data_IF_455959247072
#
_entry.id   IF_455959247072
#
_cell.length_a   1.000
_cell.length_b   1.000
_cell.length_c   1.000
_cell.angle_alpha   90.00
_cell.angle_beta   90.00
_cell.angle_gamma   90.00
#
_symmetry.space_group_name_H-M   'P 1'
#
loop_
_entity.id
_entity.type
_entity.pdbx_description
1 polymer ?
#
# COMPACT_ATOMS: atom_id res chain seq x y z
N UNK A 1 7.25 -7.41 -0.12
CA UNK A 1 8.92 -7.24 -0.40
C UNK A 1 9.36 -7.17 0.97
N UNK A 2 8.96 -6.68 2.33
CA UNK A 2 9.39 -6.58 3.33
C UNK A 2 9.97 -7.71 3.77
N UNK A 3 8.93 -8.50 4.14
CA UNK A 3 8.93 -9.99 4.68
C UNK A 3 9.92 -11.01 3.77
N UNK A 4 10.44 -10.79 3.01
CA UNK A 4 11.57 -11.51 2.03
C UNK A 4 13.19 -10.92 1.54
N UNK A 5 12.49 -9.68 2.27
CA UNK A 5 14.04 -8.76 2.17
C UNK A 5 14.71 -9.23 3.85
N UNK A 6 13.80 -9.17 4.83
CA UNK A 6 14.08 -9.41 5.87
C UNK A 6 15.03 -11.20 5.83
N UNK A 7 14.72 -11.83 4.83
CA UNK A 7 15.27 -13.39 4.65
C UNK A 7 16.63 -13.43 3.70
N UNK A 8 16.52 -12.30 3.18
CA UNK A 8 17.94 -12.49 2.29
C UNK A 8 19.47 -11.57 2.25
N UNK A 9 18.51 -10.50 3.13
CA UNK A 9 19.51 -9.75 2.93
C UNK A 9 19.50 -9.54 5.00
N UNK A 10 20.78 -9.81 5.32
CA UNK A 10 21.20 -9.63 6.92
C UNK A 10 21.38 -8.86 7.57
N UNK A 11 21.44 -7.79 6.52
CA UNK A 11 21.65 -5.97 7.08
C UNK A 11 19.99 -5.56 7.50
N UNK A 12 19.18 -6.04 7.18
CA UNK A 12 18.13 -5.43 7.60
C UNK A 12 18.33 -5.43 9.63
N UNK A 13 18.24 -4.30 10.24
CA UNK A 13 18.84 -4.42 11.30
C UNK A 13 17.02 -4.22 12.36
N UNK A 14 15.78 -4.17 11.83
CA UNK A 14 14.39 -4.04 12.14
C UNK A 14 13.46 -5.19 11.63
N UNK A 15 13.10 -5.92 12.75
CA UNK A 15 11.53 -6.44 12.38
C UNK A 15 10.73 -5.27 12.09
N UNK A 16 9.52 -5.25 11.13
CA UNK A 16 8.51 -5.06 10.99
C UNK A 16 7.45 -5.70 10.91
N UNK A 17 6.39 -4.88 11.73
CA UNK A 17 5.25 -6.11 11.81
C UNK A 17 3.98 -4.44 11.39
N UNK A 18 3.05 -5.49 10.84
CA UNK A 18 1.83 -4.69 10.36
C UNK A 18 0.64 -5.16 10.93
N UNK A 19 -0.43 -4.09 11.55
CA UNK A 19 -1.65 -4.09 12.37
C UNK A 19 -2.25 -3.77 10.50
N UNK A 20 -2.65 -4.75 9.98
CA UNK A 20 -3.92 -4.40 8.82
C UNK A 20 -5.00 -4.96 9.08
N UNK A 21 -5.05 -5.31 10.43
CA UNK A 21 -6.89 -5.95 10.74
C UNK A 21 -7.58 -5.29 12.33
N UNK A 22 -8.42 -4.91 12.21
CA UNK A 22 -9.13 -5.17 13.51
C UNK A 22 -9.56 -6.36 14.65
N UNK A 23 -9.55 -7.24 13.26
CA UNK A 23 -9.77 -8.87 13.97
C UNK A 23 -8.80 -9.59 15.49
N UNK A 24 -9.54 -9.63 16.51
CA UNK A 24 -8.81 -9.38 17.63
C UNK A 24 -8.13 -11.04 17.57
N UNK A 25 -7.92 -11.80 16.84
CA UNK A 25 -7.27 -12.89 16.33
C UNK A 25 -5.78 -12.69 16.00
N UNK A 26 -6.24 -11.71 14.70
CA UNK A 26 -4.86 -11.44 14.09
C UNK A 26 -4.42 -10.25 14.75
N UNK A 27 -4.92 -9.52 15.43
CA UNK A 27 -4.45 -8.26 16.30
C UNK A 27 -3.81 -9.19 17.74
N UNK A 28 -4.58 -9.88 18.30
CA UNK A 28 -3.33 -11.08 19.56
C UNK A 28 -2.01 -11.38 19.00
N UNK A 29 -2.32 -12.65 17.53
CA UNK A 29 -1.29 -12.45 17.44
C UNK A 29 0.04 -12.45 16.26
N UNK A 30 -0.38 -10.97 15.97
CA UNK A 30 0.58 -9.97 15.61
C UNK A 30 1.55 -9.44 17.00
N UNK A 31 0.79 -9.12 17.94
CA UNK A 31 1.29 -8.51 19.29
C UNK A 31 2.55 -9.43 20.00
N UNK A 32 1.67 -11.01 19.85
CA UNK A 32 3.08 -12.50 20.47
C UNK A 32 3.85 -12.00 20.09
N UNK A 33 4.30 -11.73 18.85
CA UNK A 33 5.58 -12.13 18.11
C UNK A 33 7.02 -10.96 18.18
N UNK A 34 6.45 -10.26 19.16
CA UNK A 34 7.45 -9.21 19.06
C UNK A 34 7.64 -8.69 20.98
N UNK A 35 8.35 -7.91 21.36
CA UNK A 35 8.25 -7.28 22.74
C UNK A 35 7.88 -5.61 22.44
N UNK A 36 6.69 -5.08 23.13
CA UNK A 36 5.93 -4.33 23.18
C UNK A 36 6.73 -2.99 23.60
N UNK A 37 7.77 -3.17 24.52
CA UNK A 37 8.40 -2.41 24.93
C UNK A 37 9.54 -1.63 24.41
N UNK A 38 10.21 -3.09 23.63
CA UNK A 38 11.23 -2.53 22.74
C UNK A 38 10.77 -2.24 20.85
N UNK A 39 9.67 -1.58 21.28
CA UNK A 39 9.20 -1.37 20.24
C UNK A 39 8.96 0.14 19.28
N UNK A 40 9.27 0.87 18.40
CA UNK A 40 8.33 1.66 17.58
C UNK A 40 7.23 1.41 17.28
N UNK A 41 6.16 2.28 17.48
CA UNK A 41 4.79 2.61 17.20
C UNK A 41 4.93 3.32 15.94
N UNK A 42 4.48 2.84 14.60
CA UNK A 42 4.13 3.72 13.72
C UNK A 42 2.69 4.22 13.59
N UNK A 43 2.32 5.51 13.26
CA UNK A 43 0.51 5.39 12.95
C UNK A 43 0.33 6.11 12.26
N UNK A 44 -0.04 5.47 11.30
CA UNK A 44 -0.61 6.45 9.51
C UNK A 44 -2.15 6.27 9.46
N UNK A 45 -2.60 7.61 9.23
CA UNK A 45 -3.53 7.91 8.60
C UNK A 45 -3.68 9.23 8.28
N UNK A 46 -4.20 9.43 6.86
CA UNK A 46 -4.46 10.64 6.15
C UNK A 46 -5.17 11.43 7.05
N UNK A 47 -6.50 11.07 7.04
CA UNK A 47 -7.48 12.08 7.47
C UNK A 47 -6.86 12.14 9.31
N UNK A 48 -6.18 11.18 9.52
CA UNK A 48 -6.29 10.96 11.67
C UNK A 48 -7.48 10.43 11.92
N UNK A 49 -8.56 9.65 10.94
CA UNK A 49 -9.83 9.79 11.86
C UNK A 49 -10.26 7.91 11.00
N UNK A 50 -9.54 7.51 10.51
CA UNK A 50 -9.72 6.04 9.95
C UNK A 50 -9.80 5.31 11.06
N UNK A 51 -10.81 4.82 11.19
CA UNK A 51 -11.56 4.08 12.21
C UNK A 51 -10.92 3.08 12.68
N UNK A 52 -10.36 2.04 11.79
CA UNK A 52 -9.50 0.74 12.13
C UNK A 52 -8.31 1.43 12.46
N UNK A 53 -7.83 2.20 11.85
CA UNK A 53 -6.29 2.26 12.63
C UNK A 53 -6.53 3.26 13.65
N UNK A 54 -7.09 3.96 13.65
CA UNK A 54 -7.45 4.69 15.66
C UNK A 54 -7.76 3.87 16.73
N UNK A 55 -8.86 2.63 16.08
CA UNK A 55 -9.31 1.17 17.14
C UNK A 55 -7.72 0.50 17.78
N UNK A 56 -6.93 0.49 16.36
CA UNK A 56 -6.01 -0.42 16.92
C UNK A 56 -5.19 0.37 17.70
N UNK A 57 -5.07 1.73 17.05
CA UNK A 57 -3.81 2.35 18.54
C UNK A 57 -4.39 2.89 19.34
N UNK A 58 -5.58 3.35 20.05
CA UNK A 58 -5.97 3.05 20.85
C UNK A 58 -6.11 2.00 22.11
N UNK A 59 -6.16 0.54 21.26
CA UNK A 59 -5.98 -0.90 22.07
C UNK A 59 -4.77 -0.76 22.19
N UNK A 60 -4.10 -0.63 21.86
CA UNK A 60 -2.17 -1.04 21.62
C UNK A 60 -1.95 0.45 23.36
N UNK A 61 -2.67 1.45 22.86
CA UNK A 61 -2.30 2.83 24.28
C UNK A 61 -2.91 1.97 25.50
N UNK A 62 -3.76 1.27 25.61
CA UNK A 62 -4.44 0.71 26.77
C UNK A 62 -3.88 -0.53 27.18
N UNK A 63 -2.62 -0.94 26.63
CA UNK A 63 -1.93 -2.31 26.90
C UNK A 63 -0.19 -1.49 27.00
N UNK A 64 0.00 -0.65 26.30
CA UNK A 64 1.32 0.24 26.64
C UNK A 64 1.36 1.40 26.45
N UNK A 65 2.22 1.38 27.23
CA UNK A 65 2.26 3.44 27.88
C UNK A 65 3.12 3.78 25.93
N UNK A 66 2.28 4.65 25.18
CA UNK A 66 3.17 5.34 24.28
C UNK A 66 3.14 6.58 24.24
N UNK A 67 4.21 7.23 23.49
CA UNK A 67 4.54 8.55 24.51
C UNK A 67 5.64 8.88 22.94
N UNK A 68 6.43 10.25 23.17
CA UNK A 68 7.45 10.90 21.78
C UNK A 68 8.60 9.53 21.93
N UNK A 69 8.97 8.93 22.80
CA UNK A 69 10.10 7.54 23.01
C UNK A 69 9.54 6.55 21.54
N UNK A 70 8.43 6.18 21.79
CA UNK A 70 8.17 5.31 21.22
C UNK A 70 7.24 4.90 20.01
N UNK A 71 6.57 6.27 19.99
CA UNK A 71 5.65 7.03 18.97
C UNK A 71 6.21 7.77 17.90
N UNK A 72 5.59 7.25 16.53
CA UNK A 72 5.75 8.26 15.47
C UNK A 72 4.29 8.30 14.81
N UNK A 73 3.91 9.78 14.24
CA UNK A 73 2.53 9.76 13.53
C UNK A 73 2.94 10.18 12.50
N UNK A 74 2.19 9.46 11.20
CA UNK A 74 2.40 9.80 9.61
C UNK A 74 0.91 10.44 9.59
N UNK A 75 0.44 11.64 8.92
CA UNK A 75 -0.72 12.14 8.87
C UNK A 75 -0.81 13.57 8.17
N UNK A 76 -2.02 14.15 7.78
CA UNK A 76 -2.10 15.18 7.46
C UNK A 76 -2.05 16.60 8.84
N UNK A 77 -1.35 17.56 8.18
CA UNK A 77 -1.05 18.98 9.06
C UNK A 77 -2.22 19.06 10.16
N UNK A 78 -3.11 19.53 9.44
CA UNK A 78 -4.69 19.91 10.25
C UNK A 78 -5.48 18.63 10.78
N UNK A 79 -4.73 17.14 10.61
CA UNK A 79 -5.54 16.44 11.44
C UNK A 79 -5.65 15.75 12.78
N UNK A 80 -6.93 15.28 13.43
CA UNK A 80 -7.41 15.28 14.51
C UNK A 80 -6.36 14.30 15.45
N UNK A 81 -5.34 13.46 14.78
CA UNK A 81 -3.89 12.58 15.15
C UNK A 81 -2.63 13.46 14.87
N UNK A 82 -2.55 14.51 14.48
CA UNK A 82 -1.53 15.96 14.27
C UNK A 82 -1.69 16.68 15.30
N UNK A 83 -3.09 16.91 15.93
CA UNK A 83 -2.93 17.85 16.93
C UNK A 83 -2.74 17.45 18.30
N UNK A 84 -3.26 15.72 18.25
CA UNK A 84 -2.93 14.66 19.62
C UNK A 84 -1.52 14.32 19.55
N UNK A 85 -0.49 14.06 18.64
CA UNK A 85 0.71 14.36 18.67
C UNK A 85 1.27 15.55 18.89
N UNK A 86 0.87 16.70 18.73
CA UNK A 86 1.66 17.84 19.35
C UNK A 86 1.60 18.11 20.30
N UNK A 87 0.81 18.23 21.24
CA UNK A 87 0.12 17.95 22.43
C UNK A 87 0.60 17.02 23.29
N UNK A 88 0.87 16.17 22.62
CA UNK A 88 1.84 15.38 23.45
C UNK A 88 3.53 15.15 23.04
N UNK A 89 4.16 15.69 22.71
CA UNK A 89 5.58 16.10 21.89
C UNK A 89 5.73 15.21 20.91
N UNK A 90 4.57 14.41 20.56
CA UNK A 90 5.35 13.26 19.34
C UNK A 90 5.67 13.75 18.05
N UNK A 91 6.90 12.96 17.62
CA UNK A 91 7.09 13.52 16.34
C UNK A 91 6.44 12.80 15.43
N UNK A 92 6.05 14.29 14.52
CA UNK A 92 5.33 13.43 12.68
C UNK A 92 5.20 14.16 11.51
N UNK A 93 5.12 13.50 10.71
CA UNK A 93 5.57 13.85 9.38
C UNK A 93 4.41 14.22 8.58
N UNK A 94 4.52 14.54 7.49
CA UNK A 94 3.13 15.13 7.22
C UNK A 94 2.59 14.69 5.45
N UNK A 95 1.30 14.26 5.40
CA UNK A 95 1.11 13.77 4.40
C UNK A 95 1.05 14.94 3.48
N UNK A 96 1.11 15.03 2.23
CA UNK A 96 0.08 16.27 1.47
C UNK A 96 -1.33 15.88 0.82
N UNK A 97 -1.89 17.03 1.13
CA UNK A 97 -3.36 17.01 1.59
C UNK A 97 -4.03 17.13 -0.01
N UNK A 98 -3.16 16.72 -1.62
CA UNK A 98 -2.85 16.45 -3.11
C UNK A 98 -2.52 14.96 -3.06
N UNK A 99 -2.12 14.23 -1.98
CA UNK A 99 -1.46 12.81 -2.19
C UNK A 99 -3.03 11.87 -1.97
N UNK A 100 -4.12 11.10 -2.38
CA UNK A 100 -4.53 10.43 -2.03
C UNK A 100 -3.98 8.98 -1.28
N UNK A 101 -4.54 8.56 -0.67
CA UNK A 101 -4.15 7.25 0.12
C UNK A 101 -3.55 6.27 -1.04
N UNK A 102 -3.93 5.78 -1.83
CA UNK A 102 -3.41 4.83 -2.78
C UNK A 102 -2.46 5.22 -3.70
N UNK A 103 -1.87 6.35 -3.37
CA UNK A 103 -1.25 7.01 -4.37
C UNK A 103 0.11 7.45 -3.32
N UNK A 104 -0.25 7.31 -2.12
CA UNK A 104 0.94 7.41 -0.90
C UNK A 104 2.33 6.77 -0.64
N UNK A 105 2.41 6.05 -1.80
CA UNK A 105 3.68 4.95 -1.23
C UNK A 105 4.78 5.55 -1.51
N UNK A 106 4.56 6.19 -2.08
CA UNK A 106 6.54 7.26 -2.44
C UNK A 106 6.40 9.08 -1.53
N UNK A 107 5.48 8.60 -0.80
CA UNK A 107 5.38 10.20 0.27
C UNK A 107 5.66 9.51 1.57
N UNK A 108 5.50 10.17 2.74
CA UNK A 108 5.82 9.72 4.14
C UNK A 108 5.37 8.61 4.49
N UNK A 109 4.34 8.29 3.95
CA UNK A 109 3.00 7.05 4.33
C UNK A 109 4.75 5.82 3.96
N UNK A 110 5.29 5.53 3.12
CA UNK A 110 6.28 4.50 2.58
C UNK A 110 7.81 4.82 3.10
N UNK A 111 8.06 6.07 2.68
CA UNK A 111 9.10 6.05 2.77
C UNK A 111 10.38 6.13 3.78
N UNK A 112 8.93 6.71 5.45
CA UNK A 112 9.89 6.82 6.40
C UNK A 112 9.79 5.34 6.95
N UNK A 113 9.17 4.32 6.97
CA UNK A 113 8.91 2.90 7.43
C UNK A 113 10.05 2.28 6.63
N UNK A 114 10.21 2.66 5.32
CA UNK A 114 11.25 2.02 4.64
C UNK A 114 12.70 2.41 5.22
N UNK A 115 12.95 3.55 5.18
CA UNK A 115 13.84 4.12 5.91
C UNK A 115 14.00 3.68 7.45
N UNK A 116 13.36 3.44 8.18
CA UNK A 116 13.26 2.99 9.64
C UNK A 116 13.75 1.46 9.44
N UNK A 117 13.43 1.05 8.08
CA UNK A 117 13.97 -0.24 7.98
C UNK A 117 15.48 -0.63 7.53
N UNK A 118 16.40 0.33 6.86
CA UNK A 118 17.09 0.12 6.33
C UNK A 118 17.47 0.18 5.07
N UNK A 119 16.03 0.38 4.16
CA UNK A 119 16.27 0.18 3.06
C UNK A 119 16.88 1.90 2.13
N UNK A 120 17.25 1.53 0.87
CA UNK A 120 18.01 2.81 0.07
C UNK A 120 16.32 3.69 -0.40
N UNK A 121 16.07 4.69 -0.28
CA UNK A 121 15.09 5.13 -0.44
C UNK A 121 15.32 6.35 -1.82
N UNK A 122 16.57 6.52 -1.57
CA UNK A 122 16.85 7.49 -3.00
C UNK A 122 17.02 6.53 -4.06
N UNK A 123 17.34 5.44 -3.92
CA UNK A 123 17.37 4.33 -5.10
C UNK A 123 15.37 3.98 -5.31
N UNK A 124 14.95 3.81 -4.32
CA UNK A 124 13.50 3.93 -4.56
C UNK A 124 13.20 4.67 -5.67
N UNK A 125 13.16 5.80 -5.36
CA UNK A 125 13.05 7.37 -5.91
C UNK A 125 13.49 7.58 -7.19
N UNK A 126 14.24 7.52 -7.77
CA UNK A 126 15.36 6.95 -8.35
C UNK A 126 14.51 6.10 -9.84
N UNK A 127 13.94 4.99 -9.42
CA UNK A 127 13.54 4.06 -10.21
C UNK A 127 12.43 4.69 -10.52
N UNK A 128 11.45 5.61 -9.39
CA UNK A 128 10.28 6.30 -10.24
C UNK A 128 10.32 7.44 -11.11
N UNK A 129 11.21 8.08 -10.28
CA UNK A 129 11.82 9.57 -11.46
C UNK A 129 12.25 9.08 -12.78
N UNK A 130 12.77 8.22 -13.10
CA UNK A 130 13.31 7.01 -14.36
C UNK A 130 11.51 6.92 -14.97
N UNK A 131 10.66 6.20 -14.67
CA UNK A 131 9.58 6.16 -15.03
C UNK A 131 8.75 7.42 -15.42
N UNK A 132 9.29 8.56 -14.29
CA UNK A 132 7.42 9.41 -14.72
C UNK A 132 8.33 10.97 -15.93
N UNK A 133 9.78 10.84 -15.75
CA UNK A 133 10.76 11.58 -16.90
C UNK A 133 10.41 10.73 -18.17
N UNK A 134 10.40 9.69 -18.39
CA UNK A 134 10.21 8.64 -19.67
C UNK A 134 9.08 9.00 -19.90
N UNK A 135 7.81 9.21 -19.25
CA UNK A 135 6.02 9.66 -19.76
C UNK A 135 6.26 11.09 -19.98
N UNK A 136 6.73 12.15 -19.42
CA UNK A 136 6.62 13.27 -19.72
C UNK A 136 7.44 13.94 -20.95
N UNK A 137 8.78 13.42 -20.82
CA UNK A 137 9.79 13.49 -22.22
C UNK A 137 9.03 12.91 -23.43
N UNK A 138 8.30 11.90 -23.28
CA UNK A 138 7.67 11.03 -24.29
C UNK A 138 9.12 10.25 -24.75
N UNK A 139 9.72 9.41 -23.67
CA UNK A 139 10.61 8.20 -24.41
C UNK A 139 10.22 6.99 -24.08
N UNK A 140 10.84 5.94 -24.64
CA UNK A 140 10.67 4.39 -24.68
C UNK A 140 9.08 4.40 -23.85
N UNK A 141 9.52 4.93 -22.85
CA UNK A 141 8.60 3.60 -21.64
C UNK A 141 7.05 4.45 -22.14
N UNK A 142 6.82 5.31 -22.31
CA UNK A 142 5.54 6.59 -23.03
C UNK A 142 5.15 5.71 -23.85
N UNK A 143 5.49 5.27 -24.89
CA UNK A 143 4.80 4.18 -25.92
C UNK A 143 4.09 3.17 -25.60
N UNK A 144 5.18 2.15 -24.31
CA UNK A 144 4.45 1.10 -24.22
C UNK A 144 3.20 1.45 -22.91
N UNK A 145 2.96 2.65 -21.95
CA UNK A 145 2.04 3.28 -21.32
C UNK A 145 0.96 3.23 -21.50
N UNK A 146 1.10 4.09 -22.81
CA UNK A 146 -0.18 4.66 -23.06
C UNK A 146 -0.51 3.44 -24.66
N UNK A 147 0.08 2.66 -25.23
CA UNK A 147 -0.08 1.34 -25.67
C UNK A 147 -0.81 0.24 -24.49
N UNK A 148 -0.38 0.12 -23.59
CA UNK A 148 -1.22 -0.62 -22.51
C UNK A 148 -2.51 0.18 -21.96
N UNK A 149 -2.48 1.54 -21.84
CA UNK A 149 -3.92 1.95 -21.76
C UNK A 149 -5.00 1.59 -22.67
N UNK A 150 -4.40 2.39 -23.55
CA UNK A 150 -5.61 2.30 -25.07
C UNK A 150 -5.64 0.63 -25.18
N UNK A 151 -4.53 0.01 -25.39
CA UNK A 151 -5.70 -1.94 -25.12
C UNK A 151 -7.13 -2.07 -24.08
N UNK A 152 -6.32 -1.66 -22.54
CA UNK A 152 -7.68 -1.68 -21.71
C UNK A 152 -8.95 -1.06 -22.57
N UNK A 153 -8.51 0.73 -22.71
CA UNK A 153 -9.74 1.50 -23.51
C UNK A 153 -10.54 0.45 -24.69
N UNK A 154 -9.71 0.14 -25.42
CA UNK A 154 -10.65 -0.49 -26.54
C UNK A 154 -11.23 -1.91 -26.08
N UNK A 155 -10.52 -2.70 -25.23
CA UNK A 155 -11.41 -4.27 -24.85
C UNK A 155 -12.36 -3.77 -23.66
N UNK A 156 -12.77 -2.89 -23.13
CA UNK A 156 -13.29 -2.57 -22.16
C UNK A 156 -15.06 -2.75 -21.78
N UNK A 157 -15.42 -2.68 -22.90
CA UNK A 157 -16.84 -3.52 -23.80
C UNK A 157 -16.86 -4.97 -23.59
N UNK A 158 -15.68 -5.73 -23.75
CA UNK A 158 -15.66 -7.03 -24.14
C UNK A 158 -15.22 -7.37 -22.79
N UNK A 159 -14.14 -6.98 -22.41
CA UNK A 159 -13.66 -7.68 -21.30
C UNK A 159 -14.31 -7.23 -19.62
N UNK A 160 -14.11 -7.55 -18.85
CA UNK A 160 -14.96 -7.44 -17.65
C UNK A 160 -13.67 -7.20 -16.09
N UNK A 161 -12.74 -8.17 -16.65
CA UNK A 161 -12.17 -8.28 -15.46
C UNK A 161 -10.50 -7.87 -16.10
N UNK A 162 -9.51 -7.37 -15.29
CA UNK A 162 -8.28 -6.96 -15.17
C UNK A 162 -7.42 -8.08 -14.40
N UNK A 163 -6.75 -8.86 -14.80
CA UNK A 163 -6.18 -10.38 -13.95
C UNK A 163 -4.59 -10.08 -13.71
N UNK A 164 -4.18 -9.50 -12.70
CA UNK A 164 -2.31 -9.46 -12.31
C UNK A 164 -2.05 -10.86 -11.84
N UNK A 165 -1.60 -11.62 -12.66
CA UNK A 165 -1.16 -12.96 -12.43
C UNK A 165 0.24 -12.36 -12.37
N UNK A 166 0.90 -12.82 -11.04
CA UNK A 166 2.10 -12.56 -10.72
C UNK A 166 2.98 -13.49 -10.10
N UNK A 167 4.08 -14.50 -10.59
CA UNK A 167 5.12 -15.28 -10.49
C UNK A 167 5.99 -15.20 -9.45
N UNK A 168 5.52 -14.17 -8.45
CA UNK A 168 6.34 -14.43 -7.15
C UNK A 168 5.95 -13.79 -6.34
N UNK A 169 6.14 -14.62 -4.94
CA UNK A 169 5.59 -14.43 -3.69
C UNK A 169 6.18 -12.64 -3.36
N UNK A 170 7.36 -12.32 -3.69
CA UNK A 170 7.35 -10.89 -3.50
C UNK A 170 6.20 -9.50 -4.08
N UNK A 171 5.50 -9.87 -5.37
CA UNK A 171 4.77 -9.32 -5.81
C UNK A 171 3.06 -9.42 -5.09
N UNK A 172 2.95 -10.12 -3.64
CA UNK A 172 1.81 -10.74 -3.70
C UNK A 172 0.94 -8.79 -3.00
N UNK A 173 1.81 -8.23 -2.28
CA UNK A 173 1.27 -7.08 -1.30
C UNK A 173 1.59 -6.29 -2.72
N UNK A 174 1.96 -6.00 -3.77
CA UNK A 174 2.07 -5.55 -4.87
C UNK A 174 0.71 -5.74 -5.56
N UNK A 175 0.26 -7.09 -5.66
CA UNK A 175 -0.80 -7.04 -6.34
C UNK A 175 -2.23 -6.42 -5.47
N UNK A 176 -2.44 -7.06 -3.70
CA UNK A 176 -3.09 -6.26 -3.44
C UNK A 176 -2.86 -4.58 -3.26
N UNK A 177 -1.75 -3.75 -3.53
CA UNK A 177 -1.79 -2.82 -3.77
C UNK A 177 -2.64 -2.13 -5.03
N UNK A 178 -2.43 -2.81 -6.17
CA UNK A 178 -2.81 -2.60 -8.00
C UNK A 178 -4.17 -2.89 -7.96
N UNK A 179 -5.21 -3.75 -6.99
CA UNK A 179 -6.31 -3.77 -7.05
C UNK A 179 -7.05 -2.57 -6.46
N UNK A 180 -6.11 -1.89 -4.92
CA UNK A 180 -6.98 -0.96 -4.71
C UNK A 180 -6.43 0.36 -5.47
N UNK A 181 -5.29 0.56 -6.16
CA UNK A 181 -4.82 1.65 -7.35
C UNK A 181 -6.18 1.59 -8.12
N UNK A 182 -6.19 0.53 -8.88
CA UNK A 182 -7.34 0.09 -10.07
C UNK A 182 -8.55 0.60 -9.62
N UNK A 183 -8.96 0.00 -8.65
CA UNK A 183 -10.73 0.03 -8.07
C UNK A 183 -11.05 1.23 -8.01
N UNK A 184 -10.23 1.77 -6.84
CA UNK A 184 -10.23 3.39 -6.71
C UNK A 184 -10.24 4.10 -7.56
N UNK A 185 -9.06 4.18 -8.86
CA UNK A 185 -8.87 5.43 -9.18
C UNK A 185 -9.90 4.90 -10.96
N UNK A 186 -10.78 3.67 -10.97
CA UNK A 186 -11.18 3.70 -12.19
C UNK A 186 -12.45 3.17 -12.47
N UNK A 187 -12.83 2.82 -10.82
CA UNK A 187 -14.45 2.41 -10.51
C UNK A 187 -15.60 3.94 -10.25
N UNK A 188 -15.58 4.75 -11.12
CA UNK A 188 -16.15 5.96 -11.76
C UNK A 188 -17.58 5.83 -12.35
N UNK A 189 -18.32 7.13 -11.95
CA UNK A 189 -19.57 7.15 -12.74
C UNK A 189 -18.77 8.17 -13.92
N UNK A 190 -18.81 8.07 -15.09
CA UNK A 190 -18.63 9.30 -16.43
C UNK A 190 -19.44 9.79 -16.47
N UNK A 191 -19.31 11.07 -17.51
CA UNK A 191 -19.96 12.19 -17.47
C UNK A 191 -21.57 11.90 -18.20
N UNK A 192 -21.68 10.72 -18.69
CA UNK A 192 -22.92 9.85 -19.19
C UNK A 192 -23.25 9.18 -18.25
N UNK A 193 -23.39 9.35 -16.99
CA UNK A 193 -23.85 8.27 -15.95
C UNK A 193 -23.80 6.72 -15.96
N UNK A 194 -22.31 6.16 -16.82
CA UNK A 194 -22.11 4.92 -16.76
C UNK A 194 -21.04 4.76 -15.92
N UNK A 195 -21.17 3.55 -15.23
CA UNK A 195 -20.02 2.99 -14.56
C UNK A 195 -19.11 2.49 -15.14
N UNK A 196 -17.89 3.20 -14.91
CA UNK A 196 -16.69 2.52 -15.22
C UNK A 196 -15.61 1.69 -14.61
N UNK A 197 -14.86 1.03 -15.02
CA UNK A 197 -13.70 0.62 -14.55
C UNK A 197 -13.69 -1.17 -14.32
N UNK A 198 -12.75 -1.93 -14.87
CA UNK A 198 -12.48 -2.85 -15.35
C UNK A 198 -12.64 -4.12 -13.22
N UNK A 199 -12.99 -4.78 -13.60
CA UNK A 199 -12.69 -5.71 -12.08
C UNK A 199 -11.66 -6.06 -11.76
N UNK A 200 -10.37 -5.29 -11.16
CA UNK A 200 -8.89 -6.18 -10.83
C UNK A 200 -9.42 -7.29 -10.01
N UNK A 201 -8.16 -8.54 -10.60
CA UNK A 201 -7.68 -9.53 -9.54
C UNK A 201 -6.29 -9.34 -9.44
N UNK A 202 -6.26 -9.54 -8.14
CA UNK A 202 -4.30 -9.88 -7.80
C UNK A 202 -4.60 -11.50 -7.70
N UNK A 203 -3.80 -12.31 -8.71
CA UNK A 203 -3.17 -13.50 -8.40
C UNK A 203 -1.80 -14.10 -8.36
N UNK A 204 -1.95 -15.09 -7.50
CA UNK A 204 -0.15 -15.42 -7.12
C UNK A 204 0.26 -16.97 -7.30
N UNK A 205 0.62 -16.53 -9.03
CA UNK A 205 0.57 -17.89 -10.47
C UNK A 205 1.23 -19.03 -9.62
N UNK A 206 2.01 -19.43 -8.43
CA UNK A 206 2.42 -20.56 -8.14
C UNK A 206 1.54 -21.32 -7.22
N UNK A 207 0.52 -20.55 -6.71
CA UNK A 207 -0.74 -20.92 -6.49
C UNK A 207 -1.69 -21.05 -7.01
N UNK A 208 -1.92 -19.81 -7.90
CA UNK A 208 -3.59 -19.61 -8.26
C UNK A 208 -3.45 -20.27 -9.44
N UNK A 209 -2.33 -20.96 -10.11
CA UNK A 209 -2.33 -21.46 -11.70
C UNK A 209 -3.30 -22.98 -11.46
N UNK A 210 -2.86 -23.79 -10.44
CA UNK A 210 -3.87 -24.97 -9.42
C UNK A 210 -4.96 -24.19 -8.91
N UNK A 211 -5.89 -23.53 -9.40
CA UNK A 211 -7.14 -22.92 -8.56
C UNK A 211 -7.56 -22.26 -9.81
N UNK A 212 -6.92 -21.36 -10.44
CA UNK A 212 -7.91 -20.18 -11.35
C UNK A 212 -7.19 -20.18 -12.14
N UNK A 213 -6.60 -21.23 -13.01
CA UNK A 213 -5.85 -20.82 -14.35
C UNK A 213 -6.92 -21.33 -15.63
N UNK A 214 -7.17 -22.56 -14.53
CA UNK A 214 -8.21 -23.44 -15.48
C UNK A 214 -9.57 -22.25 -15.76
N UNK A 215 -9.86 -21.53 -15.42
CA UNK A 215 -11.23 -20.64 -15.98
C UNK A 215 -10.73 -19.18 -16.55
N UNK A 216 -9.26 -18.98 -16.31
CA UNK A 216 -8.99 -18.08 -17.49
C UNK A 216 -8.85 -18.70 -19.01
N UNK A 217 -8.25 -20.13 -19.21
CA UNK A 217 -8.03 -20.97 -19.98
C UNK A 217 -9.65 -21.16 -20.74
N UNK A 218 -10.28 -22.02 -20.35
CA UNK A 218 -11.56 -22.70 -20.56
C UNK A 218 -13.01 -22.25 -20.14
N UNK A 219 -12.35 -21.40 -19.00
CA UNK A 219 -14.07 -20.39 -18.68
C UNK A 219 -14.92 -19.45 -19.56
N UNK A 220 -15.73 -18.82 -19.09
CA UNK A 220 -16.55 -18.14 -19.92
C UNK A 220 -15.42 -16.81 -19.69
N UNK A 221 -15.22 -15.89 -21.02
CA UNK A 221 -14.69 -14.93 -21.03
C UNK A 221 -15.44 -13.85 -20.84
N UNK A 222 -15.37 -13.39 -19.75
CA UNK A 222 -15.24 -12.17 -19.07
C UNK A 222 -14.81 -10.86 -19.38
#
# INVERSE_FOLDING_TARGET
>A
FLKYHKQKNKSLKKEIFFFESTDPVNLNGTISQFDLEDTLFIVISKSGTTIETISIFKYLSSIIKMDKSNLLVITENDSKLNSFAKVNDIKTFDIPKNVGGRFSVLSNVGLVPLYLAGFDIDELLNGARKISTSFFEQYELFTHLIKKARTYYEYKDVYNINAVFSYSQLLEGFNKWYIQLWGESLGKIDANNTNQGLTPIGLLGPVDQHSFLQLIVEGKRD
#
